data_IF_704975019720
#
_entry.id   IF_704975019720
#
_cell.length_a   1.000
_cell.length_b   1.000
_cell.length_c   1.000
_cell.angle_alpha   90.00
_cell.angle_beta   90.00
_cell.angle_gamma   90.00
#
_symmetry.space_group_name_H-M   'P 1'
#
loop_
_entity.id
_entity.type
_entity.pdbx_description
1 polymer ?
#
# COMPACT_ATOMS: atom_id res chain seq x y z
N UNK A 1 -10.28 3.22 3.89
CA UNK A 1 -10.21 3.93 4.71
C UNK A 1 -10.51 5.63 4.29
N UNK A 2 -11.56 5.91 4.83
CA UNK A 2 -12.10 7.63 4.43
C UNK A 2 -10.98 8.58 5.19
N UNK A 3 -10.56 9.43 4.37
CA UNK A 3 -9.98 10.58 4.76
C UNK A 3 -10.48 12.08 4.58
N UNK A 4 -10.59 12.67 5.31
CA UNK A 4 -10.73 14.30 5.74
C UNK A 4 -10.34 14.78 4.29
N UNK A 5 -11.22 15.54 3.67
CA UNK A 5 -10.46 16.25 2.37
C UNK A 5 -9.48 17.16 2.06
N UNK A 6 -9.74 17.69 3.15
CA UNK A 6 -8.32 18.69 3.50
C UNK A 6 -7.34 18.07 3.92
N UNK A 7 -7.00 16.93 4.51
CA UNK A 7 -5.79 16.21 4.74
C UNK A 7 -5.05 15.59 3.27
N UNK A 8 -4.09 15.90 3.07
CA UNK A 8 -3.17 14.93 2.06
C UNK A 8 -2.55 13.39 2.33
N UNK A 9 -2.86 12.80 1.01
CA UNK A 9 -2.99 11.12 1.29
C UNK A 9 -1.15 10.85 1.84
N UNK A 10 -0.44 11.63 1.21
CA UNK A 10 1.42 11.45 1.44
C UNK A 10 1.10 11.88 3.24
N UNK A 11 0.75 12.78 3.73
CA UNK A 11 0.76 13.22 5.45
C UNK A 11 0.02 11.95 5.99
N UNK A 12 -1.20 11.48 6.12
CA UNK A 12 -1.87 10.55 6.66
C UNK A 12 -0.74 8.91 6.68
N UNK A 13 -0.23 8.77 5.11
CA UNK A 13 0.48 7.80 5.29
C UNK A 13 1.75 7.62 5.96
N UNK A 14 2.14 9.15 5.92
CA UNK A 14 3.36 9.10 6.74
C UNK A 14 3.39 8.76 8.45
N UNK A 15 2.12 9.69 8.58
CA UNK A 15 1.85 9.71 10.36
C UNK A 15 1.13 8.43 10.67
N UNK A 16 0.60 7.04 9.31
CA UNK A 16 0.62 6.16 10.10
C UNK A 16 1.41 5.20 9.78
N UNK A 17 2.83 5.04 9.07
CA UNK A 17 3.69 4.35 8.81
C UNK A 17 4.93 4.70 9.88
N UNK A 18 5.09 5.91 10.08
CA UNK A 18 5.32 6.55 11.14
C UNK A 18 5.42 6.31 12.77
N UNK A 19 4.26 6.51 13.22
CA UNK A 19 3.62 6.04 14.31
C UNK A 19 4.26 4.63 14.34
N UNK A 20 3.04 4.03 13.52
CA UNK A 20 3.23 2.24 13.90
C UNK A 20 4.40 1.91 13.91
N UNK A 21 5.31 1.95 13.01
CA UNK A 21 7.03 1.64 13.79
C UNK A 21 7.41 2.00 14.93
N UNK A 22 7.61 3.18 15.25
CA UNK A 22 7.85 3.93 16.27
C UNK A 22 7.31 3.47 17.27
N UNK A 23 5.84 2.66 17.42
CA UNK A 23 4.97 1.76 18.38
C UNK A 23 5.72 0.30 18.18
N UNK A 24 5.41 -0.25 17.18
CA UNK A 24 6.08 -1.60 17.15
C UNK A 24 7.66 -1.87 17.80
N UNK A 25 8.72 -0.91 16.77
CA UNK A 25 9.71 -1.27 17.37
C UNK A 25 9.91 -0.66 19.08
N UNK A 26 9.56 0.37 19.82
CA UNK A 26 9.24 0.34 21.03
C UNK A 26 9.23 -0.65 22.26
N UNK A 27 7.40 -1.58 21.54
CA UNK A 27 7.20 -2.32 22.46
C UNK A 27 8.04 -3.93 21.88
N UNK A 28 9.24 -3.76 21.08
CA UNK A 28 10.13 -5.14 20.75
C UNK A 28 8.76 -6.15 20.19
N UNK A 29 7.57 -5.48 19.29
CA UNK A 29 6.94 -6.67 19.07
C UNK A 29 6.75 -7.44 17.78
N UNK A 30 8.52 -7.46 17.52
CA UNK A 30 9.16 -8.53 16.12
C UNK A 30 10.42 -8.74 16.73
N UNK A 31 11.31 -9.78 16.29
CA UNK A 31 12.74 -9.71 16.77
C UNK A 31 13.48 -8.52 16.15
N UNK A 32 13.45 -8.04 15.05
CA UNK A 32 14.13 -7.30 14.23
C UNK A 32 13.29 -5.77 14.04
N UNK A 33 14.50 -4.99 14.01
CA UNK A 33 13.82 -3.23 13.60
C UNK A 33 13.05 -3.62 12.87
N UNK A 34 11.57 -3.00 13.40
CA UNK A 34 10.48 -3.07 11.80
C UNK A 34 10.46 -1.89 11.51
N UNK A 35 10.46 -1.63 10.18
CA UNK A 35 10.36 -0.73 8.70
C UNK A 35 9.11 -1.14 7.71
N UNK A 36 9.05 0.07 7.17
CA UNK A 36 8.04 0.03 6.46
C UNK A 36 8.92 -0.40 4.94
N UNK A 37 7.97 -0.52 4.11
CA UNK A 37 8.53 -0.28 2.92
C UNK A 37 8.60 1.43 2.57
N UNK A 38 9.62 2.02 1.54
CA UNK A 38 9.65 3.13 1.64
C UNK A 38 8.54 3.77 0.73
N UNK A 39 7.99 3.49 -0.38
CA UNK A 39 7.09 4.04 -0.90
C UNK A 39 5.69 3.44 -0.67
N UNK A 40 4.35 3.75 -1.26
CA UNK A 40 3.02 3.42 -1.33
C UNK A 40 2.49 3.20 -2.26
N UNK A 41 1.39 2.69 -3.03
CA UNK A 41 0.44 2.66 -3.60
C UNK A 41 -0.93 3.56 -3.09
N UNK A 42 -1.78 4.10 -3.67
CA UNK A 42 -2.76 5.32 -3.55
C UNK A 42 -3.90 4.63 -4.55
N UNK A 43 -4.97 4.24 -4.44
CA UNK A 43 -5.91 4.22 -5.85
C UNK A 43 -7.27 4.76 -5.13
N UNK A 44 -8.36 6.01 -5.71
CA UNK A 44 -9.19 6.04 -5.24
C UNK A 44 -10.23 5.01 -5.71
N UNK A 45 -11.56 5.20 -4.62
CA UNK A 45 -12.88 3.91 -4.86
C UNK A 45 -13.49 4.83 -4.51
N UNK A 46 -14.83 4.43 -5.58
CA UNK A 46 -16.33 5.11 -5.09
C UNK A 46 -16.54 4.52 -3.86
N UNK A 47 -17.47 5.42 -3.23
CA UNK A 47 -18.37 4.80 -2.04
C UNK A 47 -19.15 3.30 -2.70
N UNK A 48 -20.03 3.70 -3.92
CA UNK A 48 -20.96 2.10 -4.79
C UNK A 48 -19.65 1.15 -4.60
N UNK A 49 -18.08 1.24 -4.80
CA UNK A 49 -17.49 0.08 -4.70
C UNK A 49 -16.99 -0.33 -3.80
N UNK A 50 -17.07 0.59 -2.07
CA UNK A 50 -16.52 0.03 -1.19
C UNK A 50 -16.54 -1.53 -0.75
N UNK A 51 -17.38 -1.88 -1.08
CA UNK A 51 -18.20 -3.15 -0.21
C UNK A 51 -17.14 -4.73 -1.39
N UNK A 52 -17.22 -4.05 -2.78
CA UNK A 52 -16.79 -4.83 -3.65
C UNK A 52 -15.09 -4.96 -3.24
N UNK A 53 -14.64 -3.57 -3.04
CA UNK A 53 -13.17 -3.39 -2.49
C UNK A 53 -12.61 -3.89 -1.23
N UNK A 54 -14.26 -4.60 -0.03
CA UNK A 54 -13.78 -4.89 1.14
C UNK A 54 -13.47 -6.42 1.09
N UNK A 55 -14.59 -6.60 0.46
CA UNK A 55 -14.50 -7.93 0.09
C UNK A 55 -13.28 -8.70 -0.92
N UNK A 56 -12.42 -7.65 -1.67
CA UNK A 56 -11.28 -8.36 -2.45
C UNK A 56 -10.18 -8.20 -1.36
N UNK A 57 -10.09 -7.61 -0.49
CA UNK A 57 -9.71 -6.72 0.65
C UNK A 57 -9.39 -8.48 1.75
N UNK A 58 -10.48 -8.50 1.77
CA UNK A 58 -10.73 -10.22 2.80
C UNK A 58 -10.33 -11.90 2.13
N UNK A 59 -10.06 -11.27 0.83
CA UNK A 59 -10.32 -12.68 -0.07
C UNK A 59 -8.29 -12.66 -0.63
N UNK A 60 -7.80 -11.64 -0.35
CA UNK A 60 -5.88 -11.27 -0.51
C UNK A 60 -5.48 -12.43 -0.05
N UNK A 61 -5.43 -13.08 0.81
CA UNK A 61 -4.67 -14.23 0.91
C UNK A 61 -4.84 -15.42 0.08
N UNK A 62 -6.47 -15.80 -0.19
CA UNK A 62 -6.13 -16.95 -1.01
C UNK A 62 -6.52 -16.30 -2.58
N UNK A 63 -6.41 -14.74 -2.79
CA UNK A 63 -6.11 -14.52 -4.19
C UNK A 63 -4.65 -14.50 -4.38
N UNK A 64 -4.04 -14.28 -3.02
CA UNK A 64 -2.21 -14.58 -3.75
C UNK A 64 -1.88 -15.82 -3.44
N UNK A 65 -2.02 -16.64 -3.33
CA UNK A 65 -1.70 -18.31 -3.62
C UNK A 65 -1.45 -18.16 -5.10
N UNK A 66 -2.32 -18.00 -5.67
CA UNK A 66 -2.37 -17.51 -7.72
C UNK A 66 -1.64 -16.37 -8.11
N UNK A 67 -1.67 -15.45 -7.58
CA UNK A 67 -1.41 -14.18 -7.88
C UNK A 67 -0.57 -13.76 -7.68
N UNK A 68 0.86 -13.41 -7.89
CA UNK A 68 1.58 -12.31 -6.52
C UNK A 68 1.53 -11.37 -6.31
N UNK A 69 1.97 -10.34 -5.32
CA UNK A 69 2.03 -8.97 -5.36
C UNK A 69 2.52 -8.36 -6.60
N UNK A 70 3.79 -8.88 -6.58
CA UNK A 70 4.40 -8.11 -7.50
C UNK A 70 3.54 -7.96 -9.35
N UNK A 71 2.57 -9.04 -9.40
CA UNK A 71 2.05 -9.13 -10.51
C UNK A 71 0.73 -8.38 -10.72
N UNK A 72 -0.26 -8.61 -9.45
CA UNK A 72 -1.06 -7.46 -9.12
C UNK A 72 -0.97 -6.00 -9.07
N UNK A 73 0.30 -5.69 -8.77
CA UNK A 73 1.12 -4.34 -8.74
C UNK A 73 0.81 -3.80 -10.12
N UNK A 74 1.96 -4.41 -10.98
CA UNK A 74 1.81 -4.14 -12.29
C UNK A 74 0.60 -4.15 -13.09
N UNK A 75 -0.30 -4.62 -12.62
CA UNK A 75 -1.85 -5.15 -13.27
C UNK A 75 -2.42 -3.76 -12.81
N UNK A 76 -2.73 -3.25 -11.44
CA UNK A 76 -2.83 -2.08 -11.05
C UNK A 76 -2.33 -1.16 -11.72
N UNK A 77 -1.09 -0.66 -11.98
CA UNK A 77 -0.26 0.29 -12.83
C UNK A 77 -0.97 0.60 -14.16
N UNK A 78 -0.83 -0.75 -14.52
CA UNK A 78 -1.26 -0.82 -16.25
C UNK A 78 -2.88 -0.45 -16.14
N UNK A 79 -3.61 -1.01 -15.20
CA UNK A 79 -5.12 -0.51 -14.65
C UNK A 79 -5.38 0.96 -15.02
N UNK A 80 -4.49 1.91 -14.28
CA UNK A 80 -4.61 2.86 -13.86
C UNK A 80 -3.87 3.88 -14.69
N UNK A 81 -3.38 3.54 -15.91
CA UNK A 81 -2.49 4.06 -16.85
C UNK A 81 -1.23 5.08 -16.18
N UNK A 82 -0.82 4.24 -14.75
CA UNK A 82 0.30 5.00 -14.25
C UNK A 82 1.59 4.78 -14.64
N UNK A 83 2.48 5.75 -15.90
CA UNK A 83 3.79 5.29 -16.08
C UNK A 83 5.11 4.74 -15.16
N UNK A 84 5.67 3.28 -15.20
CA UNK A 84 6.73 3.28 -15.24
C UNK A 84 7.61 2.27 -15.71
N UNK A 85 8.86 2.53 -15.46
CA UNK A 85 9.88 2.25 -15.69
C UNK A 85 10.45 0.53 -15.19
N UNK A 86 9.62 -0.57 -15.80
CA UNK A 86 9.73 -2.12 -15.16
C UNK A 86 11.40 -2.43 -14.77
N UNK A 87 12.54 -1.66 -14.90
CA UNK A 87 13.59 -2.07 -14.17
C UNK A 87 13.57 -1.65 -12.88
N UNK A 88 12.95 -0.64 -12.45
CA UNK A 88 13.45 0.55 -11.05
C UNK A 88 11.65 0.43 -10.31
N UNK A 89 10.35 -0.72 -10.90
CA UNK A 89 9.71 -0.69 -10.25
C UNK A 89 9.25 -1.33 -8.48
N UNK A 90 10.44 -2.50 -8.09
CA UNK A 90 10.82 -2.73 -6.98
C UNK A 90 12.03 -2.18 -6.30
N UNK A 91 12.67 -1.20 -7.30
CA UNK A 91 13.98 -0.48 -6.49
C UNK A 91 13.61 -0.32 -5.38
N UNK A 92 14.68 -0.08 -3.80
CA UNK A 92 14.34 1.12 -2.79
C UNK A 92 14.22 2.93 -3.16
N UNK A 93 14.95 2.96 -4.67
CA UNK A 93 15.29 4.40 -4.44
C UNK A 93 13.89 4.83 -5.35
N UNK A 94 13.06 4.19 -5.79
CA UNK A 94 11.79 5.16 -6.74
C UNK A 94 10.73 5.38 -6.12
N UNK A 95 10.69 6.25 -5.61
CA UNK A 95 9.61 7.17 -5.35
C UNK A 95 9.08 8.49 -6.05
N UNK A 96 8.29 8.08 -6.71
CA UNK A 96 7.60 8.95 -7.85
C UNK A 96 7.42 10.29 -7.37
#
# INVERSE_FOLDING_TARGET
MKVHPSKAIADTVKLLKGNSSKWINSHQMVPAKFEWQRGYGAFSVSESMSESVKRYIENQEEHHRRQTFQDEYLAFRKKHHVKFDPRYVFDDEHVA
#
